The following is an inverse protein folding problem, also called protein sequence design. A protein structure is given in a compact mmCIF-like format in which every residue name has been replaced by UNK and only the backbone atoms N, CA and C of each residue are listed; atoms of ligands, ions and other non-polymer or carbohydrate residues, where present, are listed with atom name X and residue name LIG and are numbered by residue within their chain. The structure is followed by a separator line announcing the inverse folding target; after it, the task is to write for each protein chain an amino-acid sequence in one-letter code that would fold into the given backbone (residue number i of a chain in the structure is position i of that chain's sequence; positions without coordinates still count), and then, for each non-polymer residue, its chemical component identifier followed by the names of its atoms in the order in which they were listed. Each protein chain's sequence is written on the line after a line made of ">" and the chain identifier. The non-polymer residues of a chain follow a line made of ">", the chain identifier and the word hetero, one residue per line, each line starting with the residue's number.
data_IF_063453918628
#
_entry.id   IF_063453918628
#
_cell.length_a   1.000
_cell.length_b   1.000
_cell.length_c   1.000
_cell.angle_alpha   90.00
_cell.angle_beta   90.00
_cell.angle_gamma   90.00
#
_symmetry.space_group_name_H-M   'P 1'
#
loop_
_entity.id
_entity.type
_entity.pdbx_description
1 polymer ?
#
# COMPACT_ATOMS: atom_id res chain seq x y z
N UNK A 1 14.82 10.05 18.68
CA UNK A 1 14.07 9.86 18.27
C UNK A 1 12.51 10.69 17.28
N UNK A 2 12.61 12.15 17.41
CA UNK A 2 11.84 12.86 16.57
C UNK A 2 12.21 12.79 14.84
N UNK A 3 13.20 12.68 14.49
CA UNK A 3 13.66 12.82 12.84
C UNK A 3 12.85 11.92 12.18
N UNK A 4 12.66 10.41 12.90
CA UNK A 4 11.89 9.35 12.55
C UNK A 4 10.42 9.35 11.86
N UNK A 5 9.80 10.17 13.08
CA UNK A 5 8.33 10.55 13.37
C UNK A 5 8.15 12.11 11.92
N UNK A 6 8.82 12.99 11.53
CA UNK A 6 8.74 13.38 10.14
C UNK A 6 8.58 12.75 9.39
N UNK A 7 9.67 12.04 9.20
CA UNK A 7 9.38 10.92 7.71
C UNK A 7 8.47 10.28 7.59
N UNK A 8 7.87 9.55 8.31
CA UNK A 8 6.50 8.58 8.48
C UNK A 8 5.37 9.69 7.88
N UNK A 9 5.55 10.76 8.95
CA UNK A 9 4.53 11.75 8.34
C UNK A 9 4.57 12.31 7.05
N UNK A 10 5.56 12.57 6.75
CA UNK A 10 5.19 13.19 5.13
C UNK A 10 4.71 11.77 4.01
N UNK A 11 5.21 10.58 4.28
CA UNK A 11 4.91 9.37 3.30
C UNK A 11 3.20 9.18 3.99
N UNK A 12 2.88 9.42 4.68
CA UNK A 12 1.36 9.30 5.64
C UNK A 12 0.68 10.89 4.32
N UNK A 13 1.22 11.61 4.83
CA UNK A 13 0.77 13.14 3.41
C UNK A 13 0.44 12.38 1.92
N UNK A 14 1.90 11.70 1.74
CA UNK A 14 1.94 11.49 0.50
C UNK A 14 0.42 10.50 -0.10
N UNK A 15 0.41 9.13 0.93
CA UNK A 15 -0.51 8.55 0.97
C UNK A 15 -2.24 9.34 0.81
N UNK A 16 -1.81 10.29 1.73
CA UNK A 16 -3.24 10.82 1.62
C UNK A 16 -3.67 11.47 0.48
N UNK A 17 -2.68 12.41 -0.46
CA UNK A 17 -2.93 12.73 -1.49
C UNK A 17 -3.14 11.81 -2.49
N UNK A 18 -2.51 10.65 -2.70
CA UNK A 18 -3.33 9.31 -3.61
C UNK A 18 -4.61 8.80 -2.92
N UNK A 19 -4.59 8.75 -2.34
CA UNK A 19 -6.24 8.74 -1.98
C UNK A 19 -7.18 9.43 -2.07
N UNK A 20 -7.13 11.10 -2.04
CA UNK A 20 -7.75 11.74 -2.34
C UNK A 20 -8.02 12.27 -3.91
N UNK A 21 -7.10 12.03 -4.64
CA UNK A 21 -6.72 11.65 -5.82
C UNK A 21 -7.66 10.72 -6.85
N UNK A 22 -7.44 9.30 -6.25
CA UNK A 22 -7.87 8.21 -6.53
C UNK A 22 -9.48 7.95 -6.13
N UNK A 23 -9.99 8.14 -4.33
CA UNK A 23 -10.95 7.74 -3.75
C UNK A 23 -11.86 9.17 -3.22
N UNK A 24 -12.61 9.77 -4.46
CA UNK A 24 -12.46 11.25 -3.77
C UNK A 24 -13.58 11.32 -2.07
N UNK A 25 -14.47 10.05 -2.05
CA UNK A 25 -15.10 10.32 -1.05
C UNK A 25 -13.78 10.17 0.67
N UNK A 26 -13.02 10.36 0.44
CA UNK A 26 -11.73 10.10 1.84
C UNK A 26 -11.78 11.42 2.76
N UNK A 27 -12.68 12.65 1.62
CA UNK A 27 -12.29 14.09 2.70
C UNK A 27 -13.21 14.12 4.01
N UNK A 28 -14.31 13.96 3.73
CA UNK A 28 -15.35 14.16 4.40
C UNK A 28 -16.06 12.99 5.53
N UNK A 29 -15.31 11.66 6.61
CA UNK A 29 -15.92 10.88 6.49
C UNK A 29 -14.92 10.30 7.74
N UNK A 30 -15.34 10.11 8.94
CA UNK A 30 -14.40 9.63 10.04
C UNK A 30 -14.26 7.72 9.66
N UNK A 31 -14.88 7.40 8.94
CA UNK A 31 -15.25 5.63 8.18
C UNK A 31 -14.97 5.91 6.44
N UNK A 32 -14.08 5.39 5.81
CA UNK A 32 -13.94 5.40 4.51
C UNK A 32 -15.13 4.28 4.40
N UNK A 33 -16.22 5.02 3.16
CA UNK A 33 -17.22 3.77 3.07
C UNK A 33 -16.98 2.38 2.79
N UNK A 34 -15.76 2.61 1.93
CA UNK A 34 -14.88 0.76 1.27
C UNK A 34 -14.69 0.18 2.40
N UNK A 35 -13.91 1.01 3.36
CA UNK A 35 -13.30 0.67 4.90
C UNK A 35 -14.42 -0.50 5.81
N UNK A 36 -15.34 0.63 5.68
CA UNK A 36 -16.63 0.00 6.82
C UNK A 36 -17.27 -0.99 6.40
N UNK A 37 -17.36 -1.31 5.22
CA UNK A 37 -17.97 -2.03 4.28
C UNK A 37 -16.82 -3.53 4.48
N UNK A 38 -15.51 -3.38 3.98
CA UNK A 38 -14.90 -5.07 4.46
C UNK A 38 -15.01 -5.11 5.82
N UNK A 39 -14.71 -3.67 6.84
CA UNK A 39 -15.07 -4.15 8.53
C UNK A 39 -16.33 -5.28 8.96
N UNK A 40 -17.71 -4.83 8.02
CA UNK A 40 -19.07 -5.00 8.20
C UNK A 40 -19.04 -6.59 7.77
N UNK A 41 -18.29 -6.83 6.72
CA UNK A 41 -18.68 -7.78 5.60
C UNK A 41 -17.34 -9.20 6.33
N UNK A 42 -16.29 -8.59 6.86
CA UNK A 42 -14.79 -9.47 7.24
C UNK A 42 -15.79 -10.94 7.68
N UNK A 43 -16.61 -11.19 8.64
CA UNK A 43 -17.16 -13.05 9.09
C UNK A 43 -17.76 -13.13 7.83
N UNK A 44 -18.16 -12.48 6.36
CA UNK A 44 -18.62 -13.48 5.41
C UNK A 44 -17.42 -13.61 4.40
N UNK A 45 -16.32 -13.29 4.52
CA UNK A 45 -15.09 -13.51 3.96
C UNK A 45 -14.46 -14.62 3.70
N UNK A 46 -14.29 -15.29 2.91
CA UNK A 46 -13.69 -16.53 2.19
C UNK A 46 -12.31 -16.26 2.23
N UNK A 47 -11.60 -16.49 3.04
CA UNK A 47 -10.29 -16.09 3.51
C UNK A 47 -9.34 -16.95 2.42
N UNK A 48 -9.97 -18.14 1.59
CA UNK A 48 -9.32 -18.96 0.95
C UNK A 48 -9.19 -18.31 -1.14
N UNK A 49 -10.25 -17.59 -1.05
CA UNK A 49 -10.74 -17.28 -2.17
C UNK A 49 -10.46 -15.54 -2.33
N UNK A 50 -8.51 -15.14 -2.71
CA UNK A 50 -7.91 -14.29 -2.79
C UNK A 50 -8.28 -13.71 -4.49
N UNK A 51 -8.93 -12.91 -4.78
CA UNK A 51 -7.92 -12.15 -5.87
C UNK A 51 -7.08 -12.14 -6.25
N UNK A 52 -6.43 -12.35 -7.69
CA UNK A 52 -5.17 -12.61 -8.24
C UNK A 52 -5.00 -11.42 -9.24
N UNK A 53 -4.16 -10.56 -8.86
CA UNK A 53 -3.60 -9.03 -10.09
C UNK A 53 -2.83 -9.38 -11.10
N UNK A 54 -2.70 -10.96 -11.45
CA UNK A 54 -1.72 -11.44 -12.30
C UNK A 54 -0.97 -10.74 -13.91
N UNK A 55 -2.26 -10.35 -14.27
CA UNK A 55 -1.77 -9.80 -15.81
C UNK A 55 -1.07 -8.23 -15.04
N UNK A 56 -1.66 -7.22 -14.21
CA UNK A 56 -1.43 -6.15 -13.83
C UNK A 56 -0.03 -6.16 -13.11
N UNK A 57 0.01 -7.45 -12.75
CA UNK A 57 1.19 -7.52 -11.99
C UNK A 57 2.75 -8.16 -12.80
N UNK A 58 2.25 -8.69 -13.74
CA UNK A 58 3.37 -9.15 -14.86
C UNK A 58 4.04 -7.98 -15.62
N UNK A 59 2.42 -7.19 -15.92
CA UNK A 59 2.89 -5.63 -16.62
C UNK A 59 4.17 -4.96 -15.46
N UNK A 60 3.93 -4.91 -14.00
CA UNK A 60 4.50 -4.07 -13.46
C UNK A 60 5.63 -4.73 -13.43
N UNK A 61 6.12 -6.19 -13.82
CA UNK A 61 7.93 -6.75 -14.15
C UNK A 61 8.33 -6.03 -15.43
N UNK A 62 7.57 -6.05 -16.03
CA UNK A 62 8.92 -5.27 -17.05
C UNK A 62 9.23 -3.80 -16.61
N UNK A 63 8.78 -3.14 -15.70
CA UNK A 63 9.55 -1.64 -15.17
C UNK A 63 10.93 -2.55 -14.35
N UNK A 64 11.82 -2.15 -14.78
CA UNK A 64 13.29 -2.07 -13.87
C UNK A 64 13.15 -1.51 -12.80
N UNK A 65 12.33 -0.61 -12.90
CA UNK A 65 12.30 0.47 -11.26
C UNK A 65 11.41 -0.18 -10.33
N UNK A 66 10.43 -1.38 -10.71
CA UNK A 66 9.56 -2.13 -9.98
C UNK A 66 10.33 -3.44 -9.81
N UNK A 67 11.00 -3.58 -10.50
CA UNK A 67 11.88 -5.09 -11.00
C UNK A 67 12.31 -5.03 -9.30
N UNK A 68 12.41 -6.34 -8.33
CA UNK A 68 12.86 -6.84 -7.66
C UNK A 68 12.02 -6.46 -6.01
N UNK A 69 10.71 -5.98 -6.39
CA UNK A 69 10.25 -5.45 -4.90
C UNK A 69 9.89 -6.85 -4.26
N UNK A 70 9.31 -7.67 -5.16
CA UNK A 70 9.17 -9.63 -4.62
C UNK A 70 10.28 -9.56 -3.23
N UNK A 71 11.35 -9.78 -4.11
CA UNK A 71 12.88 -9.97 -3.33
C UNK A 71 13.25 -8.89 -1.85
N UNK A 72 12.82 -7.30 -2.48
CA UNK A 72 13.06 -6.56 -1.43
C UNK A 72 12.32 -6.85 -0.14
N UNK A 73 10.94 -7.34 -0.52
CA UNK A 73 9.80 -7.47 0.67
C UNK A 73 9.94 -9.13 1.14
N UNK A 74 10.50 -10.17 0.63
CA UNK A 74 11.19 -10.96 1.49
C UNK A 74 12.53 -11.29 2.16
N UNK A 75 13.04 -10.04 1.70
CA UNK A 75 14.63 -9.48 2.85
C UNK A 75 14.21 -9.17 3.88
N UNK A 76 13.16 -8.27 3.84
CA UNK A 76 12.71 -7.40 5.01
C UNK A 76 11.55 -7.97 5.84
N UNK A 77 11.09 -9.22 5.38
CA UNK A 77 10.57 -10.30 6.82
C UNK A 77 11.16 -11.39 7.21
N UNK A 78 12.30 -11.52 6.86
CA UNK A 78 13.60 -12.29 7.79
C UNK A 78 14.21 -12.10 9.12
N UNK A 79 14.10 -10.55 9.74
CA UNK A 79 14.44 -9.86 10.55
C UNK A 79 13.77 -10.52 11.67
N UNK A 80 14.07 -11.03 13.32
CA UNK A 80 13.40 -11.57 14.02
C UNK A 80 12.63 -10.78 14.27
N UNK A 81 12.77 -9.48 14.87
CA UNK A 81 12.01 -8.63 14.72
C UNK A 81 11.41 -7.39 14.06
N UNK A 82 10.24 -7.73 13.12
CA UNK A 82 9.15 -6.77 12.32
C UNK A 82 8.21 -6.97 13.52
N UNK A 83 7.80 -5.40 13.68
CA UNK A 83 6.94 -5.55 14.10
C UNK A 83 5.35 -5.89 13.72
N UNK A 84 4.29 -6.41 14.65
CA UNK A 84 3.43 -7.25 13.87
C UNK A 84 2.66 -6.40 12.45
N UNK A 85 2.36 -4.97 12.54
CA UNK A 85 1.51 -4.36 11.57
C UNK A 85 2.71 -4.07 10.43
N UNK A 86 3.88 -3.68 10.34
CA UNK A 86 4.93 -3.63 9.23
C UNK A 86 4.57 -5.77 8.53
N UNK A 87 4.82 -6.27 9.47
CA UNK A 87 4.66 -7.98 9.40
C UNK A 87 3.57 -7.81 8.40
N UNK A 88 2.10 -7.48 8.76
CA UNK A 88 1.12 -7.62 7.75
C UNK A 88 1.23 -6.98 6.35
N UNK A 89 1.69 -5.97 6.36
CA UNK A 89 2.13 -5.16 5.26
C UNK A 89 2.59 -5.65 4.23
N UNK A 90 3.55 -5.84 4.66
CA UNK A 90 4.82 -7.04 4.13
C UNK A 90 4.00 -8.06 3.27
N UNK A 91 4.00 -9.01 3.99
CA UNK A 91 2.87 -10.14 3.65
C UNK A 91 1.89 -10.12 2.67
N UNK A 92 1.12 -8.90 2.98
CA UNK A 92 -0.57 -8.46 1.91
C UNK A 92 0.39 -8.27 0.78
N UNK A 93 1.34 -7.56 0.66
CA UNK A 93 2.15 -6.66 -0.70
C UNK A 93 2.55 -8.23 -1.53
N UNK A 94 3.48 -9.13 -0.86
CA UNK A 94 4.04 -10.33 -1.26
C UNK A 94 2.86 -11.13 -2.08
N UNK A 95 1.38 -11.37 -1.55
CA UNK A 95 0.39 -12.11 -2.35
C UNK A 95 -0.48 -11.01 -3.35
N UNK A 96 -0.03 -9.93 -3.23
CA UNK A 96 -0.85 -9.23 -4.33
C UNK A 96 0.38 -8.98 -5.50
N UNK A 97 1.45 -9.28 -5.18
CA UNK A 97 2.40 -9.39 -6.24
C UNK A 97 2.45 -10.93 -6.99
N UNK A 98 2.03 -11.98 -6.25
CA UNK A 98 1.74 -13.04 -6.63
C UNK A 98 2.85 -13.99 -6.48
N UNK A 99 3.59 -13.24 -4.91
CA UNK A 99 4.51 -14.42 -4.82
C UNK A 99 3.79 -15.54 -3.41
N UNK A 100 4.61 -16.30 -3.45
CA UNK A 100 4.22 -17.71 -2.98
C UNK A 100 4.78 -17.04 -1.15
N UNK A 101 3.69 -17.73 -0.01
CA UNK A 101 3.97 -17.06 0.98
C UNK A 101 3.17 -18.46 2.53
N UNK A 102 4.33 -18.80 3.27
CA UNK A 102 3.94 -20.20 4.06
C UNK A 102 2.86 -19.47 4.80
N UNK A 103 1.29 -20.16 4.94
CA UNK A 103 0.31 -20.33 5.60
C UNK A 103 0.14 -18.62 6.10
N UNK A 104 -0.46 -17.34 5.48
CA UNK A 104 -0.68 -16.23 5.70
C UNK A 104 -1.99 -17.07 5.99
N UNK A 105 -1.30 -15.66 8.09
CA UNK A 105 -3.05 -15.77 8.84
C UNK A 105 -3.36 -14.45 8.70
N UNK A 106 -4.00 -13.81 7.50
CA UNK A 106 -4.71 -12.33 7.25
C UNK A 106 -5.93 -12.31 8.16
N UNK A 107 -5.12 -11.31 9.09
CA UNK A 107 -6.12 -11.02 10.61
C UNK A 107 -7.24 -9.80 10.37
N UNK A 108 -7.96 -10.20 10.98
CA UNK A 108 -9.22 -9.11 10.98
C UNK A 108 -8.64 -7.49 10.75
N UNK A 109 -9.53 -6.66 10.65
CA UNK A 109 -9.15 -5.63 9.69
C UNK A 109 -9.29 -4.61 11.88
N UNK A 110 -8.32 -4.21 12.01
CA UNK A 110 -8.18 -3.83 13.18
C UNK A 110 -9.10 -2.26 13.37
N UNK A 111 -9.25 -1.53 14.75
CA UNK A 111 -10.08 -0.16 14.47
C UNK A 111 -9.23 0.45 14.07
N UNK A 112 -9.95 1.48 13.20
CA UNK A 112 -9.61 2.45 12.51
C UNK A 112 -9.58 3.99 13.28
N UNK A 113 -8.32 4.41 13.29
CA UNK A 113 -8.01 6.38 13.69
C UNK A 113 -7.07 6.59 12.81
N UNK A 114 -7.74 8.07 12.57
CA UNK A 114 -7.61 8.88 11.62
C UNK A 114 -6.13 8.94 11.10
N UNK A 115 -5.72 9.08 12.46
CA UNK A 115 -4.17 9.10 12.80
C UNK A 115 -2.93 8.28 11.97
N UNK A 116 -3.73 6.91 11.56
CA UNK A 116 -2.98 5.78 11.53
C UNK A 116 -2.54 5.66 9.56
N UNK A 117 -2.37 6.34 9.28
CA UNK A 117 -2.11 5.92 7.34
C UNK A 117 -1.82 4.42 6.94
N UNK A 118 -0.64 3.96 8.20
CA UNK A 118 -0.32 2.58 7.26
C UNK A 118 -1.44 1.49 7.71
N UNK A 119 -2.51 2.01 8.38
CA UNK A 119 -3.93 1.18 8.52
C UNK A 119 -4.51 1.00 7.58
N UNK A 120 -4.56 2.56 6.72
CA UNK A 120 -4.89 2.67 5.25
C UNK A 120 -4.59 1.76 4.38
N UNK A 121 -3.36 1.63 4.22
CA UNK A 121 -2.71 1.09 3.46
C UNK A 121 -2.85 -0.62 3.73
N UNK A 122 -2.70 -1.11 4.66
CA UNK A 122 -3.21 -2.43 4.89
C UNK A 122 -4.54 -2.12 4.73
N UNK A 123 -5.63 -1.74 4.81
CA UNK A 123 -6.66 -1.91 4.29
C UNK A 123 -7.62 -2.00 3.12
N UNK A 124 -6.66 -1.15 2.18
CA UNK A 124 -6.56 -1.32 1.38
C UNK A 124 -6.30 -2.36 0.14
N UNK A 125 -5.11 -2.90 0.82
CA UNK A 125 -4.68 -4.35 0.23
C UNK A 125 -5.41 -4.96 0.64
N UNK A 126 -6.09 -5.58 1.77
CA UNK A 126 -7.17 -6.40 2.02
C UNK A 126 -8.44 -6.32 1.11
N UNK A 127 -8.56 -5.07 0.68
CA UNK A 127 -9.67 -4.71 0.24
C UNK A 127 -9.53 -5.25 -1.20
N UNK A 128 -8.57 -4.94 -1.78
CA UNK A 128 -8.16 -5.48 -3.27
C UNK A 128 -8.14 -6.82 -3.01
N UNK A 129 -8.08 -7.66 -2.23
CA UNK A 129 -7.41 -9.05 -2.33
C UNK A 129 -9.00 -9.70 -2.08
N UNK A 130 -10.17 -8.99 -1.32
CA UNK A 130 -11.75 -9.56 -1.31
C UNK A 130 -12.02 -8.99 -2.06
N UNK A 131 -12.05 -8.11 -3.17
CA UNK A 131 -12.38 -6.45 -3.92
C UNK A 131 -13.70 -7.90 -4.71
N UNK A 132 -13.76 -9.10 -5.11
CA UNK A 132 -14.21 -9.99 -5.90
C UNK A 132 -15.68 -10.52 -5.07
N UNK A 133 -15.38 -10.20 -3.59
CA UNK A 133 -16.53 -10.64 -2.69
C UNK A 133 -17.44 -9.83 -2.06
N UNK A 134 -16.69 -8.54 -2.10
CA UNK A 134 -17.19 -7.44 -1.69
C UNK A 134 -18.00 -6.55 -2.96
N UNK A 135 -18.94 -6.79 -3.05
CA UNK A 135 -19.68 -6.05 -3.92
C UNK A 135 -19.60 -4.75 -4.40
N UNK A 136 -18.33 -4.33 -4.69
CA UNK A 136 -17.88 -2.79 -5.11
C UNK A 136 -18.44 -2.57 -6.34
N UNK A 137 -18.58 -1.05 -7.08
CA UNK A 137 -18.90 -0.82 -7.90
C UNK A 137 -17.51 -0.83 -9.14
N UNK A 138 -17.69 -0.44 -10.40
CA UNK A 138 -16.29 -0.69 -11.22
C UNK A 138 -15.65 0.64 -10.76
N UNK A 139 -16.14 1.61 -10.90
CA UNK A 139 -15.30 3.03 -10.19
C UNK A 139 -14.33 2.87 -8.95
N UNK A 140 -14.85 2.43 -7.85
CA UNK A 140 -14.24 2.06 -6.97
C UNK A 140 -13.15 1.05 -7.10
N UNK A 141 -13.43 -0.31 -7.99
CA UNK A 141 -12.53 -1.25 -8.37
C UNK A 141 -11.31 -0.65 -9.02
N UNK A 142 -11.56 0.04 -10.09
CA UNK A 142 -10.59 0.89 -10.71
C UNK A 142 -9.71 1.71 -9.91
N UNK A 143 -10.28 2.58 -8.74
CA UNK A 143 -9.51 3.84 -7.55
C UNK A 143 -8.59 2.80 -7.14
N UNK A 144 -9.73 1.45 -6.34
CA UNK A 144 -8.33 1.13 -5.34
C UNK A 144 -7.25 0.41 -6.49
N UNK A 145 -7.48 -0.02 -7.49
CA UNK A 145 -6.42 -0.95 -8.43
C UNK A 145 -5.12 0.31 -8.23
N UNK A 146 -5.28 1.41 -8.42
CA UNK A 146 -4.54 2.45 -8.64
C UNK A 146 -3.79 2.72 -7.25
N UNK A 147 -4.85 2.37 -5.89
CA UNK A 147 -4.07 3.21 -4.51
C UNK A 147 -3.25 1.70 -4.26
N UNK A 148 -3.79 0.24 -4.60
CA UNK A 148 -2.98 -0.65 -3.99
C UNK A 148 -1.60 -0.85 -4.90
N UNK A 149 -1.94 -0.39 -6.51
CA UNK A 149 -0.20 -0.40 -7.18
C UNK A 149 0.40 0.52 -6.78
N UNK A 150 0.06 1.59 -6.09
CA UNK A 150 0.70 2.59 -5.88
C UNK A 150 1.85 1.96 -4.71
N UNK A 151 0.98 1.63 -3.79
CA UNK A 151 0.93 1.11 -2.23
C UNK A 151 2.26 0.32 -2.32
N UNK A 152 2.16 -0.74 -2.97
CA UNK A 152 2.89 -2.43 -3.19
C UNK A 152 3.94 -2.21 -4.31
N UNK A 153 4.26 -1.25 -5.01
CA UNK A 153 5.51 -0.47 -5.72
C UNK A 153 6.21 0.32 -5.31
N UNK A 154 5.35 1.55 -4.49
CA UNK A 154 6.30 3.19 -4.25
C UNK A 154 5.92 3.12 -2.83
N UNK A 155 4.95 3.11 -1.88
CA UNK A 155 4.77 3.49 -0.53
C UNK A 155 5.81 2.32 0.28
N UNK A 156 5.21 1.19 0.66
CA UNK A 156 5.67 0.18 1.18
C UNK A 156 7.23 0.22 1.22
N UNK A 157 8.27 -0.21 -0.04
CA UNK A 157 9.52 0.01 -0.09
C UNK A 157 10.17 1.37 0.99
N UNK A 158 9.01 2.28 0.63
CA UNK A 158 9.98 3.75 0.98
C UNK A 158 9.63 4.01 2.57
N UNK A 159 8.22 3.26 2.73
CA UNK A 159 7.81 3.13 4.14
C UNK A 159 8.70 1.99 5.36
N UNK A 160 9.76 1.59 4.76
CA UNK A 160 10.09 0.65 5.70
C UNK A 160 11.54 1.27 5.52
N UNK A 161 12.15 1.61 4.61
CA UNK A 161 13.44 2.73 4.46
C UNK A 161 13.76 3.72 5.16
N UNK A 162 12.46 4.26 5.68
CA UNK A 162 12.54 5.36 6.84
C UNK A 162 13.24 5.71 7.67
N UNK A 163 12.96 4.51 8.48
CA UNK A 163 13.70 3.90 9.74
C UNK A 163 15.39 4.18 9.38
N UNK A 164 15.94 4.41 8.79
CA UNK A 164 17.30 4.46 8.38
C UNK A 164 18.03 6.18 8.46
N UNK A 165 17.69 6.97 9.47
CA UNK A 165 18.04 8.41 9.68
C UNK A 165 19.38 8.37 8.99
N UNK A 166 20.33 7.47 8.67
CA UNK A 166 21.63 7.93 8.10
C UNK A 166 21.62 7.93 6.72
N UNK A 167 20.82 7.31 6.21
CA UNK A 167 20.75 7.62 4.61
C UNK A 167 19.68 8.47 4.37
N UNK A 168 19.01 9.22 5.19
CA UNK A 168 17.97 10.33 4.45
C UNK A 168 18.05 10.58 3.21
N UNK A 169 19.01 11.43 3.09
CA UNK A 169 19.07 12.01 1.93
C UNK A 169 18.94 11.31 0.48
N UNK A 170 19.84 10.23 0.29
CA UNK A 170 19.57 9.59 -0.52
C UNK A 170 18.49 9.06 -0.50
N UNK A 171 18.10 7.80 0.28
CA UNK A 171 16.73 7.52 0.24
C UNK A 171 15.32 8.52 -0.40
N UNK A 172 15.10 9.66 0.59
CA UNK A 172 14.61 10.46 -0.65
C UNK A 172 14.40 10.78 -1.69
N UNK A 173 15.54 10.85 -2.31
CA UNK A 173 16.04 10.73 -3.45
C UNK A 173 15.68 9.94 -4.84
N UNK A 174 15.93 8.31 -3.91
CA UNK A 174 15.51 7.26 -4.78
C UNK A 174 13.63 7.11 -4.14
N UNK A 175 12.74 7.64 -3.67
CA UNK A 175 11.80 8.10 -3.57
C UNK A 175 11.35 8.69 -4.75
N UNK A 176 12.19 10.22 -4.69
CA UNK A 176 11.61 10.92 -5.72
C UNK A 176 12.08 10.59 -7.51
N UNK A 177 13.12 9.66 -7.32
CA UNK A 177 13.12 9.17 -8.49
C UNK A 177 12.32 8.09 -9.05
N UNK A 178 11.76 6.82 -8.20
CA UNK A 178 10.88 6.35 -8.14
C UNK A 178 9.29 6.78 -8.71
N UNK A 179 8.99 8.02 -8.01
CA UNK A 179 7.75 8.37 -8.25
C UNK A 179 7.73 8.69 -9.80
N UNK A 180 9.16 9.45 -10.55
CA UNK A 180 9.10 10.06 -11.17
C UNK A 180 9.45 8.69 -12.42
N UNK A 181 9.51 7.47 -12.48
CA UNK A 181 9.42 6.55 -13.27
C UNK A 181 7.66 5.79 -13.17
N UNK A 182 7.47 5.98 -11.77
CA UNK A 182 5.72 5.79 -11.76
C UNK A 182 4.77 6.50 -12.27
N UNK A 183 5.21 7.80 -13.00
CA UNK A 183 4.54 8.23 -13.47
C UNK A 183 4.01 7.92 -15.58
N UNK A 184 4.84 7.45 -15.64
CA UNK A 184 4.85 6.54 -16.62
C UNK A 184 3.20 5.42 -16.55
N UNK A 185 2.97 4.92 -15.55
CA UNK A 185 2.08 3.95 -14.86
C UNK A 185 1.06 4.66 -14.55
N UNK A 186 0.95 5.73 -13.79
CA UNK A 186 0.05 6.63 -13.24
C UNK A 186 0.31 8.38 -13.39
N UNK A 187 0.36 8.79 -14.01
CA UNK A 187 0.85 10.00 -13.89
C UNK A 187 0.54 10.90 -12.57
N UNK A 188 -1.32 10.60 -12.47
CA UNK A 188 -2.23 11.90 -11.75
C UNK A 188 -2.36 11.39 -10.36
N UNK A 189 -1.54 10.38 -10.01
CA UNK A 189 -0.98 9.73 -8.64
C UNK A 189 0.35 9.88 -8.46
N UNK A 190 1.52 10.06 -9.39
CA UNK A 190 2.53 10.54 -9.10
C UNK A 190 2.76 11.93 -9.09
N UNK A 191 2.08 12.97 -9.50
CA UNK A 191 1.85 13.82 -9.46
C UNK A 191 1.55 14.58 -8.00
N UNK A 192 0.49 13.84 -7.44
CA UNK A 192 -0.13 13.84 -6.26
C UNK A 192 0.77 13.73 -5.28
N UNK A 193 1.44 12.48 -5.11
CA UNK A 193 2.79 11.94 -4.40
C UNK A 193 3.89 12.68 -4.36
N UNK A 194 4.33 13.86 -5.34
CA UNK A 194 5.87 14.78 -5.54
C UNK A 194 5.30 15.77 -4.63
N UNK A 195 3.84 16.70 -4.94
CA UNK A 195 3.42 17.57 -4.30
C UNK A 195 3.41 17.62 -3.16
N UNK A 196 3.12 16.15 -2.32
CA UNK A 196 3.31 16.43 -1.25
C UNK A 196 4.79 16.70 -0.17
N UNK A 197 5.96 16.01 -1.10
CA UNK A 197 7.11 15.50 -1.16
C UNK A 197 8.16 16.94 -0.97
N UNK A 198 7.58 17.55 -1.79
CA UNK A 198 8.38 19.30 -2.30
C UNK A 198 7.81 20.26 -0.78
#
# INVERSE_FOLDING_TARGET
>A
MLFFSFRHHVYELVLKAVFEVKIKRVITSQDIPLFKKLKDNWKNIDLTKIQCYRETVELLRTLPELENSLDFYRAELKPVMVRNDYRELIELSIVLLGGDTEKIKIRPPAAMHQTRWMTRAIYSLKLSLFSSQLKLNTKDKEALLDVFLFIVTIYVKSWLRCILAVKAPYKDLCFLKSLKAYEKMNESTSKAALQKFS
#
